data_IF_923824534305
#
_entry.id   IF_923824534305
#
_cell.length_a   1.000
_cell.length_b   1.000
_cell.length_c   1.000
_cell.angle_alpha   90.00
_cell.angle_beta   90.00
_cell.angle_gamma   90.00
#
_symmetry.space_group_name_H-M   'P 1'
#
loop_
_entity.id
_entity.type
_entity.pdbx_description
1 polymer ?
#
# COMPACT_ATOMS: atom_id res chain seq x y z
N UNK A 1 -1.64 -32.85 1.96
CA UNK A 1 -1.49 -32.09 1.10
C UNK A 1 -0.25 -31.44 0.70
N UNK A 2 0.49 -31.59 -0.71
CA UNK A 2 1.72 -31.01 -0.99
C UNK A 2 1.42 -29.68 -1.04
N UNK A 3 2.30 -29.06 -0.21
CA UNK A 3 2.15 -28.01 -0.19
C UNK A 3 2.76 -27.20 -1.43
N UNK A 4 2.40 -26.05 -1.92
CA UNK A 4 2.61 -25.52 -3.22
C UNK A 4 3.88 -25.71 -3.45
N UNK A 5 4.73 -25.43 -4.18
CA UNK A 5 6.34 -24.86 -4.65
C UNK A 5 6.45 -23.55 -5.14
N UNK A 6 6.22 -22.56 -4.31
CA UNK A 6 6.83 -21.21 -4.11
C UNK A 6 8.30 -20.99 -5.29
N UNK A 7 8.09 -19.89 -5.84
CA UNK A 7 9.04 -19.74 -7.16
C UNK A 7 9.28 -18.16 -6.64
N UNK A 8 10.31 -17.81 -6.24
CA UNK A 8 11.07 -16.13 -5.71
C UNK A 8 11.46 -15.74 -6.93
N UNK A 9 11.68 -14.13 -7.49
CA UNK A 9 11.72 -13.61 -8.36
C UNK A 9 12.85 -12.80 -7.93
N UNK A 10 13.57 -12.97 -6.81
CA UNK A 10 14.70 -12.37 -6.30
C UNK A 10 15.60 -13.68 -5.03
N UNK A 11 16.65 -13.91 -5.28
CA UNK A 11 17.21 -15.10 -4.13
C UNK A 11 17.04 -13.96 -3.06
N UNK A 12 17.30 -14.48 -1.80
CA UNK A 12 17.71 -14.37 -0.46
C UNK A 12 18.92 -13.01 -0.38
N UNK A 13 20.10 -13.55 -1.34
CA UNK A 13 21.85 -12.81 -1.43
C UNK A 13 21.10 -11.58 -2.58
N UNK A 14 20.01 -11.33 -2.91
CA UNK A 14 19.39 -10.52 -4.28
C UNK A 14 19.17 -9.10 -3.54
N UNK A 15 17.99 -9.61 -2.73
CA UNK A 15 17.10 -8.71 -1.94
C UNK A 15 18.21 -8.48 -0.79
N UNK A 16 18.70 -8.90 0.22
CA UNK A 16 19.82 -8.15 0.73
C UNK A 16 20.54 -7.12 0.60
N UNK A 17 20.90 -7.21 -0.84
CA UNK A 17 21.73 -6.65 -1.80
C UNK A 17 21.20 -5.20 -2.27
N UNK A 18 20.00 -5.67 -2.58
CA UNK A 18 19.00 -4.42 -2.50
C UNK A 18 18.73 -3.59 -1.62
N UNK A 19 18.53 -4.37 -0.23
CA UNK A 19 17.98 -3.45 1.06
C UNK A 19 19.43 -2.92 1.20
N UNK A 20 20.88 -3.58 1.44
CA UNK A 20 21.96 -2.67 1.56
C UNK A 20 22.27 -1.40 0.71
N UNK A 21 22.00 -1.50 -0.45
CA UNK A 21 21.85 -0.64 -1.33
C UNK A 21 21.18 0.50 -1.41
N UNK A 22 19.59 0.88 -0.55
CA UNK A 22 19.03 1.53 0.09
C UNK A 22 19.36 2.04 1.35
N UNK A 23 19.96 1.34 1.90
CA UNK A 23 20.93 1.89 3.33
C UNK A 23 21.93 2.86 2.68
N UNK A 24 22.49 2.76 1.94
CA UNK A 24 23.14 3.82 0.78
C UNK A 24 22.88 4.87 0.77
N UNK A 25 21.50 4.78 0.34
CA UNK A 25 20.90 6.16 -0.38
C UNK A 25 20.48 6.80 0.98
N UNK A 26 20.02 6.22 2.04
CA UNK A 26 19.46 6.51 3.03
C UNK A 26 20.94 7.50 3.70
N UNK A 27 22.25 6.43 4.02
CA UNK A 27 23.13 7.26 4.29
C UNK A 27 23.70 8.81 4.01
N UNK A 28 23.86 8.77 2.32
CA UNK A 28 23.92 9.32 1.55
C UNK A 28 23.04 10.89 1.43
N UNK A 29 21.71 10.47 2.15
CA UNK A 29 20.75 11.78 2.66
C UNK A 29 19.40 11.74 1.70
N UNK A 30 19.80 10.77 0.58
CA UNK A 30 18.75 10.69 -0.82
C UNK A 30 17.04 10.70 -0.35
N UNK A 31 17.20 9.70 0.80
CA UNK A 31 15.99 9.36 1.23
C UNK A 31 15.89 9.22 2.42
N UNK A 32 14.59 9.47 3.22
CA UNK A 32 14.48 8.84 4.88
C UNK A 32 14.27 7.19 5.01
N UNK A 33 13.66 6.88 4.39
CA UNK A 33 12.97 5.36 4.27
C UNK A 33 12.60 5.10 2.76
N UNK A 34 12.70 3.68 2.22
CA UNK A 34 11.70 2.94 1.01
C UNK A 34 11.27 1.76 1.70
N UNK A 35 10.35 1.36 1.13
CA UNK A 35 9.20 0.21 0.58
C UNK A 35 9.93 -1.06 -0.29
N UNK A 36 10.84 -1.90 -0.37
CA UNK A 36 11.27 -2.74 -1.04
C UNK A 36 10.28 -4.16 -0.74
N UNK A 37 10.07 -4.29 -1.90
CA UNK A 37 9.02 -5.53 -2.31
C UNK A 37 9.46 -6.58 -2.55
N UNK A 38 9.12 -7.50 -2.54
CA UNK A 38 9.80 -8.99 -2.75
C UNK A 38 8.27 -10.19 -3.35
N UNK A 39 8.81 -10.70 -4.68
CA UNK A 39 7.54 -10.99 -5.39
C UNK A 39 7.89 -12.93 -5.41
N UNK A 40 6.89 -13.24 -5.04
CA UNK A 40 7.01 -14.69 -5.41
C UNK A 40 5.36 -15.36 -6.38
N UNK A 41 5.41 -16.19 -6.65
CA UNK A 41 4.52 -16.64 -7.67
C UNK A 41 4.52 -18.59 -7.14
N UNK A 42 3.63 -18.92 -7.37
CA UNK A 42 2.84 -20.36 -7.34
C UNK A 42 1.84 -20.60 -8.11
N UNK A 43 1.28 -21.96 -8.25
CA UNK A 43 0.40 -22.73 -8.91
C UNK A 43 -0.78 -23.59 -7.99
N UNK A 44 -1.83 -23.28 -8.68
CA UNK A 44 -2.97 -23.56 -7.20
C UNK A 44 -4.19 -23.83 -9.00
N UNK A 45 -5.04 -24.53 -8.04
CA UNK A 45 -6.11 -25.44 -8.67
C UNK A 45 -7.05 -24.65 -8.28
N UNK A 46 -7.05 -24.12 -7.09
CA UNK A 46 -8.17 -23.14 -6.16
C UNK A 46 -8.76 -22.08 -7.01
N UNK A 47 -9.92 -21.92 -7.82
CA UNK A 47 -10.43 -20.33 -8.29
C UNK A 47 -10.33 -19.12 -7.79
N UNK A 48 -10.39 -18.22 -7.79
CA UNK A 48 -9.85 -16.76 -7.38
C UNK A 48 -10.87 -16.50 -6.23
N UNK A 49 -12.24 -16.57 -6.78
CA UNK A 49 -12.95 -16.79 -5.52
C UNK A 49 -13.31 -17.71 -4.43
N UNK A 50 -12.61 -19.16 -4.50
CA UNK A 50 -12.00 -20.13 -3.13
C UNK A 50 -11.54 -19.03 -2.24
N UNK A 51 -9.93 -18.91 -2.90
CA UNK A 51 -8.99 -18.17 -1.99
C UNK A 51 -9.31 -16.87 -1.25
N UNK A 52 -9.99 -16.06 -2.05
CA UNK A 52 -10.78 -14.77 -1.27
C UNK A 52 -11.58 -14.90 -0.56
N UNK A 53 -12.39 -16.57 -0.25
CA UNK A 53 -13.30 -16.55 0.96
C UNK A 53 -12.19 -17.81 1.75
N UNK A 54 -11.18 -18.01 1.86
CA UNK A 54 -10.41 -18.77 2.62
C UNK A 54 -9.24 -17.10 3.47
N UNK A 55 -9.03 -16.56 2.70
CA UNK A 55 -8.44 -15.04 3.01
C UNK A 55 -9.33 -14.60 3.93
N UNK A 56 -10.46 -14.36 3.49
CA UNK A 56 -11.63 -13.29 4.16
C UNK A 56 -11.56 -14.23 5.89
N UNK A 57 -11.62 -15.33 6.10
CA UNK A 57 -11.37 -16.26 7.66
C UNK A 57 -10.28 -16.45 8.18
N UNK A 58 -9.25 -15.93 7.90
CA UNK A 58 -8.03 -15.68 8.12
C UNK A 58 -7.33 -14.81 8.42
N UNK A 59 -7.84 -13.46 7.82
CA UNK A 59 -7.59 -12.25 8.19
C UNK A 59 -8.48 -11.35 6.98
N UNK A 60 -9.56 -11.31 7.74
CA UNK A 60 -10.55 -10.58 7.41
C UNK A 60 -10.01 -8.60 7.77
N UNK A 61 -10.14 -8.00 6.68
CA UNK A 61 -9.79 -6.79 6.37
C UNK A 61 -10.75 -5.46 5.90
N UNK A 62 -10.32 -4.63 5.95
CA UNK A 62 -11.73 -3.91 6.27
C UNK A 62 -11.62 -3.49 4.10
N UNK A 63 -10.57 -3.05 3.54
CA UNK A 63 -10.80 -3.33 2.14
C UNK A 63 -10.50 -4.27 1.55
N UNK A 64 -10.90 -5.50 2.23
CA UNK A 64 -11.09 -6.68 1.19
C UNK A 64 -11.19 -6.25 -0.08
N UNK A 65 -11.12 -6.91 -1.23
CA UNK A 65 -11.87 -7.10 -2.26
C UNK A 65 -11.38 -8.04 -3.67
N UNK A 66 -12.61 -8.48 -4.19
CA UNK A 66 -12.38 -9.22 -5.61
C UNK A 66 -12.94 -8.93 -6.32
N UNK A 67 -11.71 -8.62 -7.66
CA UNK A 67 -12.60 -8.22 -9.13
C UNK A 67 -12.08 -9.79 -9.76
N UNK A 68 -12.86 -9.77 -10.85
CA UNK A 68 -12.59 -10.45 -11.63
C UNK A 68 -12.44 -9.41 -13.39
N UNK A 69 -11.82 -10.10 -13.65
CA UNK A 69 -10.57 -8.77 -15.22
C UNK A 69 -10.60 -9.71 -16.35
N UNK A 70 -10.41 -9.25 -17.62
CA UNK A 70 -9.67 -10.09 -18.89
C UNK A 70 -9.05 -10.85 -18.69
N UNK A 71 -7.45 -9.86 -17.75
CA UNK A 71 -6.32 -10.71 -17.34
C UNK A 71 -5.94 -11.23 -16.32
N UNK A 72 -7.30 -11.65 -15.48
CA UNK A 72 -6.75 -12.18 -14.34
C UNK A 72 -7.95 -11.83 -13.49
N UNK A 73 -7.67 -12.64 -12.06
CA UNK A 73 -8.53 -12.09 -10.77
C UNK A 73 -7.40 -11.66 -9.77
N UNK A 74 -8.18 -10.38 -9.35
CA UNK A 74 -7.40 -9.54 -7.72
C UNK A 74 -8.27 -10.04 -6.82
N UNK A 75 -7.33 -10.86 -5.81
CA UNK A 75 -7.82 -11.07 -4.46
C UNK A 75 -7.03 -10.30 -3.63
N UNK A 76 -8.03 -9.29 -2.91
CA UNK A 76 -7.03 -8.60 -2.03
C UNK A 76 -7.80 -8.55 -0.45
N UNK A 77 -6.83 -8.64 0.50
CA UNK A 77 -7.02 -8.59 2.08
C UNK A 77 -6.97 -6.99 2.49
N UNK A 78 -6.95 -6.42 1.68
CA UNK A 78 -6.13 -5.23 2.43
C UNK A 78 -6.58 -4.64 3.56
N UNK A 79 -5.93 -4.11 4.47
CA UNK A 79 -5.96 -3.00 5.33
C UNK A 79 -5.99 -2.00 5.52
N UNK A 80 -5.54 -1.40 4.10
CA UNK A 80 -5.20 -0.08 4.10
C UNK A 80 -5.64 0.52 3.04
N UNK A 81 -6.52 2.29 3.79
CA UNK A 81 -7.08 2.79 2.54
C UNK A 81 -5.58 3.93 1.77
N UNK A 82 -5.85 3.93 0.61
CA UNK A 82 -4.89 5.12 0.07
C UNK A 82 -5.68 6.46 -0.02
N UNK A 83 -7.24 6.39 0.32
CA UNK A 83 -7.64 8.17 -0.34
C UNK A 83 -9.32 7.67 0.21
N UNK A 84 -10.15 8.38 0.60
CA UNK A 84 -11.35 8.23 0.57
C UNK A 84 -11.74 9.97 0.17
N UNK A 85 -12.56 10.29 -0.67
CA UNK A 85 -13.50 11.23 -0.94
C UNK A 85 -14.75 11.08 -1.06
N UNK A 86 -15.51 12.49 -0.04
CA UNK A 86 -16.97 12.09 0.48
C UNK A 86 -17.47 13.81 0.02
N UNK A 87 -18.78 13.76 -0.58
CA UNK A 87 -19.75 14.83 -0.40
C UNK A 87 -19.82 15.71 0.52
N UNK A 88 -19.30 16.53 0.98
CA UNK A 88 -19.69 17.39 2.08
C UNK A 88 -21.28 18.45 2.02
N UNK A 89 -21.13 19.16 0.95
CA UNK A 89 -22.33 19.79 0.24
C UNK A 89 -22.03 19.52 -0.91
N UNK A 90 -22.78 20.44 -1.60
CA UNK A 90 -23.07 20.53 -2.92
C UNK A 90 -22.30 20.47 -3.79
N UNK A 91 -21.10 21.30 -3.62
CA UNK A 91 -19.50 21.53 -4.45
C UNK A 91 -18.66 20.92 -3.75
N UNK A 92 -18.61 20.97 -2.16
CA UNK A 92 -17.18 20.69 -1.96
C UNK A 92 -17.23 19.12 -1.59
N UNK A 93 -15.91 18.34 -1.22
CA UNK A 93 -15.46 17.48 -1.24
C UNK A 93 -14.81 17.19 0.44
N UNK A 94 -15.13 16.37 1.18
CA UNK A 94 -13.95 16.22 2.02
C UNK A 94 -13.16 15.12 2.04
N UNK A 95 -11.45 15.24 2.00
CA UNK A 95 -10.46 14.27 1.56
C UNK A 95 -10.30 13.34 2.76
N UNK A 96 -9.53 12.09 3.25
CA UNK A 96 -9.02 12.06 4.05
C UNK A 96 -8.17 10.72 3.41
N UNK A 97 -7.10 10.59 4.23
CA UNK A 97 -5.90 9.85 4.14
C UNK A 97 -5.83 8.97 5.47
N UNK A 98 -5.42 7.54 5.41
CA UNK A 98 -5.39 6.82 6.89
C UNK A 98 -4.24 6.24 7.25
N UNK A 99 -2.40 6.71 6.96
CA UNK A 99 -1.50 6.17 7.14
C UNK A 99 -1.58 4.99 8.50
N UNK A 100 -1.17 3.53 8.21
CA UNK A 100 -0.67 3.00 9.22
C UNK A 100 0.86 2.73 9.43
N UNK A 101 1.59 2.94 10.64
CA UNK A 101 2.63 2.74 10.87
C UNK A 101 2.67 1.45 12.19
N UNK A 102 3.66 0.86 12.38
CA UNK A 102 3.77 0.23 13.74
C UNK A 102 2.65 -0.71 13.89
N UNK A 103 3.14 -2.23 14.28
CA UNK A 103 2.11 -3.75 14.53
C UNK A 103 2.61 -4.01 15.81
N UNK A 104 1.61 -4.42 16.45
CA UNK A 104 1.30 -5.39 17.61
C UNK A 104 0.51 -6.56 17.40
N UNK A 105 1.15 -7.59 17.69
CA UNK A 105 -0.45 -8.73 18.21
C UNK A 105 -1.01 -8.31 19.35
N UNK A 106 -2.36 -8.74 19.25
CA UNK A 106 -3.01 -8.53 20.47
C UNK A 106 -2.77 -9.50 21.74
N UNK A 107 -2.57 -8.73 22.66
CA UNK A 107 -2.68 -9.78 23.92
C UNK A 107 -3.79 -10.90 24.34
N UNK A 108 -3.50 -12.16 24.85
CA UNK A 108 -4.52 -13.02 25.40
C UNK A 108 -5.22 -12.42 26.41
N UNK A 109 -4.78 -11.50 27.05
CA UNK A 109 -5.24 -11.18 28.59
C UNK A 109 -5.44 -9.47 28.36
N UNK A 110 -6.41 -9.13 28.93
CA UNK A 110 -6.38 -7.70 28.74
C UNK A 110 -5.31 -6.48 28.86
N UNK A 111 -4.79 -6.80 30.24
CA UNK A 111 -3.43 -6.34 30.99
C UNK A 111 -2.55 -6.68 29.76
N UNK A 112 -2.30 -7.64 29.10
CA UNK A 112 -1.35 -7.94 28.27
C UNK A 112 -1.50 -7.01 26.89
N UNK A 113 -2.85 -6.74 26.31
CA UNK A 113 -3.39 -6.03 25.19
C UNK A 113 -2.98 -4.59 25.13
N UNK A 114 -3.00 -4.63 26.67
CA UNK A 114 -3.15 -2.81 27.04
C UNK A 114 -1.23 -2.80 27.27
N UNK A 115 -0.48 -3.19 27.84
CA UNK A 115 0.82 -3.27 27.48
C UNK A 115 1.40 -2.80 26.02
N UNK A 116 0.91 -4.07 25.43
CA UNK A 116 1.56 -3.92 24.16
C UNK A 116 1.08 -3.07 23.13
N UNK A 117 -0.12 -2.28 23.84
CA UNK A 117 -0.45 -0.66 23.16
C UNK A 117 0.19 0.31 23.79
N UNK A 118 0.43 0.09 24.60
CA UNK A 118 1.32 1.24 25.30
C UNK A 118 2.71 1.30 24.98
N UNK A 119 3.79 -0.26 24.42
CA UNK A 119 4.99 -0.51 23.99
C UNK A 119 4.95 0.73 22.67
N UNK A 120 3.85 -0.17 21.73
CA UNK A 120 3.24 0.96 20.64
C UNK A 120 3.62 2.21 20.46
N UNK A 121 2.72 2.39 21.29
CA UNK A 121 2.42 4.11 21.50
C UNK A 121 4.24 4.72 22.04
N UNK A 122 4.53 3.90 22.39
CA UNK A 122 6.01 4.66 23.14
C UNK A 122 7.36 4.16 22.62
N UNK A 123 6.96 3.40 21.46
CA UNK A 123 8.10 3.47 20.69
C UNK A 123 8.67 4.41 19.79
N UNK A 124 9.49 4.62 19.78
CA UNK A 124 9.95 5.81 19.89
C UNK A 124 11.04 6.16 17.87
N UNK A 125 11.22 4.92 17.68
CA UNK A 125 11.44 4.15 16.35
C UNK A 125 10.13 4.43 15.22
N UNK A 126 9.31 3.54 15.38
CA UNK A 126 8.01 3.38 14.93
C UNK A 126 6.96 4.89 15.09
N UNK A 127 7.03 5.76 16.00
CA UNK A 127 6.72 7.10 16.40
C UNK A 127 6.97 7.95 15.36
N UNK A 128 8.65 8.09 15.37
CA UNK A 128 9.22 8.84 14.31
C UNK A 128 9.35 8.77 12.82
N UNK A 129 8.64 6.83 12.37
CA UNK A 129 8.39 7.07 10.55
C UNK A 129 7.05 7.61 10.94
N UNK A 130 6.13 7.10 11.72
CA UNK A 130 4.68 6.73 11.56
C UNK A 130 4.35 8.73 11.62
N UNK A 131 5.09 9.74 12.02
CA UNK A 131 5.27 11.17 11.95
C UNK A 131 5.36 11.49 10.21
N UNK A 132 6.71 10.71 10.17
CA UNK A 132 7.26 11.29 9.14
C UNK A 132 6.60 10.78 7.68
N UNK A 133 5.19 9.44 8.17
CA UNK A 133 4.38 8.93 6.73
C UNK A 133 3.33 10.51 7.24
N UNK A 134 2.69 10.71 8.33
CA UNK A 134 1.76 11.52 8.39
C UNK A 134 1.98 12.97 7.80
N UNK A 135 3.02 13.67 7.49
CA UNK A 135 3.60 15.10 6.59
C UNK A 135 3.65 14.22 5.42
N UNK A 136 4.03 13.49 4.67
CA UNK A 136 4.45 12.96 3.36
C UNK A 136 2.69 12.97 3.00
N UNK A 137 1.59 12.46 3.57
CA UNK A 137 0.34 12.38 3.31
C UNK A 137 -0.51 13.94 3.63
N UNK A 138 0.09 14.28 4.44
CA UNK A 138 -0.20 15.99 4.27
C UNK A 138 0.12 16.83 3.44
N UNK A 139 1.27 16.49 2.65
CA UNK A 139 2.33 17.34 1.58
C UNK A 139 0.82 16.63 0.44
N UNK A 140 0.83 15.78 0.24
CA UNK A 140 0.30 15.29 -0.98
C UNK A 140 -1.48 15.31 -0.76
N UNK A 141 -2.19 15.53 0.60
CA UNK A 141 -3.08 16.21 0.83
C UNK A 141 -3.20 17.41 0.46
N UNK A 142 -2.24 18.35 0.43
CA UNK A 142 -1.55 19.78 0.64
C UNK A 142 -1.42 20.21 -1.33
N UNK A 143 -1.70 19.40 -2.21
CA UNK A 143 -1.59 19.23 -3.36
C UNK A 143 -3.24 20.67 -4.23
N UNK A 144 -3.80 19.52 -3.43
CA UNK A 144 -5.09 19.38 -3.91
C UNK A 144 -6.06 20.14 -3.10
N UNK A 145 -5.69 20.27 -2.09
CA UNK A 145 -6.86 21.03 -1.16
C UNK A 145 -6.93 22.25 -1.44
N UNK A 146 -7.99 22.76 -0.56
CA UNK A 146 -7.70 24.12 -0.06
C UNK A 146 -6.70 24.64 1.09
N UNK A 147 -6.01 25.82 0.35
CA UNK A 147 -5.06 26.21 1.43
C UNK A 147 -5.43 26.55 3.30
N UNK A 148 -5.02 25.69 3.80
CA UNK A 148 -5.53 25.68 5.09
C UNK A 148 -6.28 24.80 6.01
N UNK A 149 -6.95 24.13 4.81
CA UNK A 149 -8.22 23.28 5.54
C UNK A 149 -7.25 21.69 5.73
N UNK A 150 -5.89 21.46 5.53
CA UNK A 150 -5.32 20.03 5.69
C UNK A 150 -5.00 20.08 7.34
N UNK A 151 -5.40 18.95 8.03
CA UNK A 151 -5.68 18.81 9.20
C UNK A 151 -5.14 17.77 9.26
N UNK A 152 -4.30 16.90 10.50
CA UNK A 152 -4.47 16.00 11.00
C UNK A 152 -5.32 16.14 12.35
N UNK A 153 -6.46 14.99 12.67
CA UNK A 153 -7.61 15.47 13.62
C UNK A 153 -7.04 14.15 14.22
N UNK A 154 -6.77 12.80 13.93
CA UNK A 154 -6.05 11.43 14.80
C UNK A 154 -4.92 11.49 14.55
N UNK A 155 -4.43 11.59 15.75
CA UNK A 155 -2.53 11.44 15.78
C UNK A 155 -2.31 10.42 16.53
N UNK A 156 -1.57 8.88 16.29
CA UNK A 156 -1.02 8.37 17.04
C UNK A 156 -2.07 7.55 18.14
N UNK A 157 -3.15 6.98 16.94
CA UNK A 157 -3.91 6.51 17.95
C UNK A 157 -4.14 5.05 17.33
N UNK A 158 -4.31 4.29 18.95
CA UNK A 158 -4.34 3.14 18.39
C UNK A 158 -5.62 2.12 18.30
N UNK A 159 -5.97 1.57 16.72
CA UNK A 159 -6.44 0.54 16.28
C UNK A 159 -6.47 -1.09 16.72
N UNK A 160 -7.71 -1.13 17.39
CA UNK A 160 -7.42 -2.76 17.57
C UNK A 160 -8.33 -3.59 16.49
N UNK A 161 -7.58 -4.62 15.86
CA UNK A 161 -8.10 -5.38 14.95
C UNK A 161 -8.58 -6.88 15.67
N UNK A 162 -9.08 -7.91 15.24
CA UNK A 162 -9.16 -9.29 15.72
C UNK A 162 -7.92 -9.57 16.39
N UNK A 163 -6.49 -9.31 15.44
CA UNK A 163 -5.36 -10.40 15.78
C UNK A 163 -4.33 -9.70 15.97
N UNK A 164 -4.42 -8.25 15.49
CA UNK A 164 -3.47 -7.22 15.49
C UNK A 164 -4.09 -5.86 15.70
N UNK A 165 -2.99 -4.89 16.28
CA UNK A 165 -3.60 -3.49 16.45
C UNK A 165 -2.10 -2.59 16.10
N UNK A 166 -2.68 -1.65 15.84
CA UNK A 166 -1.82 -0.33 14.68
C UNK A 166 -1.88 0.86 15.41
N UNK A 167 -0.90 1.20 14.60
CA UNK A 167 -0.91 2.95 15.21
C UNK A 167 -1.09 3.37 13.98
N UNK A 168 -2.17 4.47 14.23
CA UNK A 168 -2.86 4.80 13.31
C UNK A 168 -3.16 6.40 13.68
N UNK A 169 -2.72 7.74 12.20
CA UNK A 169 -3.70 8.86 11.99
C UNK A 169 -4.26 9.21 10.81
N UNK A 170 -5.01 10.04 10.81
CA UNK A 170 -6.09 10.53 10.17
C UNK A 170 -5.33 11.51 9.53
N UNK A 171 -5.74 11.81 8.05
CA UNK A 171 -5.41 13.43 7.65
C UNK A 171 -6.58 13.80 6.85
N UNK A 172 -7.19 14.76 6.65
CA UNK A 172 -8.49 15.02 6.38
C UNK A 172 -7.72 16.79 5.69
N UNK A 173 -8.84 17.14 4.84
CA UNK A 173 -8.82 18.31 3.49
C UNK A 173 -10.01 18.17 3.27
N UNK A 174 -9.87 19.80 2.45
CA UNK A 174 -11.07 20.36 1.46
C UNK A 174 -10.81 20.35 0.21
N UNK A 175 -11.21 19.61 -0.56
CA UNK A 175 -10.97 19.59 -1.63
C UNK A 175 -10.79 20.58 -2.57
N UNK A 176 -10.29 21.30 -3.46
CA UNK A 176 -10.38 22.79 -4.08
C UNK A 176 -11.37 22.23 -5.21
N UNK A 177 -12.57 23.30 -5.89
CA UNK A 177 -13.09 23.29 -6.55
C UNK A 177 -12.79 23.07 -8.03
N UNK A 178 -11.45 23.26 -8.47
CA UNK A 178 -10.85 23.18 -9.51
C UNK A 178 -10.44 21.66 -9.82
N UNK A 179 -10.71 20.73 -8.81
CA UNK A 179 -9.62 19.55 -8.83
C UNK A 179 -10.60 18.41 -8.79
N UNK A 180 -10.38 17.17 -10.05
CA UNK A 180 -11.24 16.35 -10.06
C UNK A 180 -11.27 14.60 -9.53
N UNK A 181 -11.49 13.83 -8.95
CA UNK A 181 -11.27 12.90 -8.69
C UNK A 181 -10.22 11.90 -8.93
N UNK A 182 -9.53 12.28 -10.03
CA UNK A 182 -8.91 11.79 -11.05
C UNK A 182 -6.95 12.75 -10.23
N UNK A 183 -7.42 13.88 -10.26
CA UNK A 183 -6.26 14.61 -9.78
C UNK A 183 -5.85 14.46 -8.37
N UNK A 184 -7.35 14.43 -7.81
CA UNK A 184 -6.89 13.55 -6.11
C UNK A 184 -6.44 12.24 -6.36
N UNK A 185 -6.57 11.52 -6.83
CA UNK A 185 -5.71 10.62 -6.96
C UNK A 185 -3.91 10.27 -7.43
N UNK A 186 -3.67 10.94 -8.96
CA UNK A 186 -2.75 11.42 -9.17
C UNK A 186 -1.76 12.03 -8.46
N UNK A 187 -2.42 13.24 -6.72
CA UNK A 187 -1.49 13.88 -6.08
C UNK A 187 -1.20 12.38 -4.85
N UNK A 188 -2.31 11.57 -4.51
CA UNK A 188 -1.50 10.75 -3.46
C UNK A 188 -1.06 9.66 -3.99
N UNK A 189 -1.70 8.90 -5.79
CA UNK A 189 -0.72 7.66 -5.57
C UNK A 189 0.70 7.82 -6.08
N UNK A 190 1.95 6.98 -6.08
CA UNK A 190 1.01 5.41 -5.02
C UNK A 190 1.34 6.11 -3.77
N UNK A 191 0.94 5.50 -2.35
CA UNK A 191 0.43 5.46 -1.50
C UNK A 191 2.16 5.67 -0.84
N UNK A 192 2.40 7.00 0.29
CA UNK A 192 3.52 6.77 1.08
C UNK A 192 4.11 5.85 1.61
N UNK A 193 2.95 4.95 2.41
CA UNK A 193 3.59 3.86 3.09
C UNK A 193 3.85 3.29 2.27
N UNK A 194 3.70 2.95 1.12
CA UNK A 194 4.21 1.57 -0.03
C UNK A 194 5.44 1.85 -0.74
N UNK A 195 5.83 3.57 -0.42
CA UNK A 195 7.06 3.71 -1.67
C UNK A 195 7.95 4.14 -0.49
N UNK A 196 7.84 5.56 0.15
CA UNK A 196 8.86 6.10 1.00
C UNK A 196 8.41 7.74 0.65
N UNK A 197 10.14 8.25 1.64
CA UNK A 197 9.61 9.67 1.38
C UNK A 197 11.90 10.38 1.44
N UNK A 198 11.84 10.87 0.28
CA UNK A 198 10.73 11.80 -0.49
C UNK A 198 10.19 10.55 -1.42
N UNK A 199 8.76 10.97 -1.85
CA UNK A 199 8.12 10.00 -2.38
C UNK A 199 8.38 9.50 -4.15
N UNK A 200 8.98 10.39 -4.86
CA UNK A 200 9.62 10.76 -6.48
C UNK A 200 10.91 9.93 -6.29
N UNK A 201 11.87 10.45 -5.34
CA UNK A 201 13.13 9.65 -5.10
C UNK A 201 13.27 8.02 -4.99
N UNK A 202 12.25 8.07 -4.38
CA UNK A 202 11.80 6.40 -3.55
C UNK A 202 11.36 5.46 -4.65
N UNK A 203 10.62 6.46 -5.89
CA UNK A 203 10.19 5.64 -6.41
C UNK A 203 11.46 5.71 -8.12
N UNK A 204 12.08 6.27 -8.34
CA UNK A 204 13.53 5.77 -8.67
C UNK A 204 14.35 4.96 -8.38
N UNK A 205 14.70 4.71 -7.00
CA UNK A 205 15.43 3.98 -6.20
C UNK A 205 15.00 2.58 -6.16
N UNK A 206 13.16 2.25 -5.99
CA UNK A 206 12.72 1.09 -6.39
C UNK A 206 12.68 1.02 -7.56
N UNK A 207 12.73 1.59 -8.61
CA UNK A 207 12.29 0.85 -9.78
C UNK A 207 14.12 0.70 -10.22
N UNK A 208 15.14 1.05 -9.80
CA UNK A 208 16.35 0.83 -9.75
C UNK A 208 17.11 -0.82 -9.24
N UNK A 209 16.54 -0.90 -8.25
CA UNK A 209 16.81 -1.80 -6.92
C UNK A 209 15.80 -3.43 -7.20
N UNK A 210 14.70 -2.86 -7.61
CA UNK A 210 13.88 -4.64 -7.86
C UNK A 210 14.03 -4.75 -8.86
N UNK A 211 13.95 -6.35 -8.84
CA UNK A 211 14.83 -6.81 -10.41
C UNK A 211 12.88 -7.05 -11.31
N UNK A 212 12.24 -6.64 -10.68
CA UNK A 212 10.65 -7.23 -11.80
C UNK A 212 9.57 -5.62 -11.49
N UNK A 213 8.71 -5.12 -11.90
CA UNK A 213 7.87 -4.42 -11.78
C UNK A 213 6.80 -4.80 -11.34
N UNK A 214 6.29 -3.91 -10.16
CA UNK A 214 5.46 -3.67 -8.99
C UNK A 214 4.12 -4.52 -9.83
N UNK A 215 3.80 -3.35 -11.05
CA UNK A 215 2.80 -3.97 -11.69
C UNK A 215 1.66 -3.96 -10.79
N UNK A 216 0.50 -4.81 -10.71
CA UNK A 216 -1.02 -4.38 -9.91
C UNK A 216 -0.42 -4.49 -8.06
N UNK A 217 0.76 -4.92 -7.88
CA UNK A 217 1.02 -4.89 -6.26
C UNK A 217 1.81 -3.51 -6.09
N UNK A 218 0.92 -3.26 -4.86
CA UNK A 218 1.01 -1.46 -3.97
C UNK A 218 0.08 -0.92 -4.89
N UNK A 219 -0.51 -0.83 -5.99
CA UNK A 219 -1.74 -0.42 -7.16
C UNK A 219 -3.22 0.05 -5.86
N UNK A 220 -3.97 0.75 -5.85
CA UNK A 220 -4.89 0.62 -5.71
C UNK A 220 -6.24 -0.02 -6.25
N UNK A 221 -7.18 0.22 -5.40
CA UNK A 221 -8.97 -0.44 -6.48
C UNK A 221 -9.93 -0.05 -5.18
N UNK A 222 -10.88 0.35 -5.84
CA UNK A 222 -11.93 0.66 -5.10
C UNK A 222 -13.18 1.22 -5.94
N UNK A 223 -13.88 2.17 -5.89
CA UNK A 223 -14.86 2.89 -6.72
C UNK A 223 -14.64 4.55 -6.88
N UNK A 224 -15.55 4.96 -7.29
CA UNK A 224 -15.89 6.20 -7.63
C UNK A 224 -17.27 6.11 -7.87
N UNK A 225 -18.14 6.62 -7.51
CA UNK A 225 -19.20 7.02 -7.45
C UNK A 225 -19.97 7.79 -8.07
N UNK A 226 -21.44 8.15 -9.01
CA UNK A 226 -21.81 8.92 -9.66
C UNK A 226 -22.08 10.42 -9.13
N UNK A 227 -21.99 10.09 -7.57
CA UNK A 227 -21.69 11.67 -6.81
C UNK A 227 -20.68 12.01 -6.37
N UNK A 228 -19.55 11.51 -6.95
CA UNK A 228 -17.70 12.24 -6.94
C UNK A 228 -17.38 11.43 -5.80
N UNK A 229 -18.05 10.43 -4.71
CA UNK A 229 -17.77 9.86 -3.75
C UNK A 229 -16.47 8.88 -4.32
N UNK A 230 -15.81 8.75 -3.52
CA UNK A 230 -14.34 7.68 -3.64
C UNK A 230 -13.96 7.24 -2.76
N UNK A 231 -13.50 5.97 -2.74
CA UNK A 231 -13.08 5.40 -1.63
C UNK A 231 -12.10 3.96 -2.24
N UNK A 232 -10.86 4.49 -1.90
CA UNK A 232 -9.74 3.44 -2.73
C UNK A 232 -8.89 2.97 -1.62
N UNK A 233 -8.20 1.68 -1.63
CA UNK A 233 -7.16 1.10 -1.22
C UNK A 233 -6.28 1.10 -1.39
N UNK A 234 -5.08 0.11 -0.39
CA UNK A 234 -3.45 0.00 -1.05
C UNK A 234 -3.71 -1.72 -1.55
N UNK A 235 -3.21 -1.68 -2.86
CA UNK A 235 -3.56 -3.61 -2.68
C UNK A 235 -2.10 -4.25 -2.33
N UNK A 236 -1.71 -4.05 -0.87
CA UNK A 236 -1.31 -5.01 -0.21
C UNK A 236 -2.01 -6.21 0.16
N UNK A 237 -1.26 -7.11 0.57
CA UNK A 237 -1.93 -8.30 0.82
C UNK A 237 -2.69 -9.32 0.09
N UNK A 238 -2.38 -9.21 -1.16
CA UNK A 238 -3.21 -9.40 -2.47
C UNK A 238 -2.56 -10.33 -3.67
N UNK A 239 -2.94 -11.04 -3.83
CA UNK A 239 -2.75 -12.10 -4.83
C UNK A 239 -3.30 -12.13 -6.37
N UNK A 240 -3.11 -12.39 -7.33
CA UNK A 240 -3.02 -11.88 -8.65
C UNK A 240 -3.37 -13.43 -9.54
N UNK A 241 -4.27 -13.89 -9.49
CA UNK A 241 -4.78 -15.17 -10.18
C UNK A 241 -4.86 -14.99 -11.60
N UNK A 242 -3.60 -15.48 -12.06
CA UNK A 242 -3.81 -15.52 -13.75
C UNK A 242 -3.94 -16.54 -14.47
N UNK A 243 -4.62 -16.93 -15.71
CA UNK A 243 -4.40 -18.27 -16.06
C UNK A 243 -3.43 -18.94 -16.77
N UNK A 244 -3.07 -20.22 -16.46
CA UNK A 244 -2.07 -20.44 -17.23
C UNK A 244 -2.40 -21.30 -18.43
N UNK A 245 -1.46 -21.09 -19.45
CA UNK A 245 -1.33 -21.79 -20.89
C UNK A 245 -1.44 -23.00 -20.45
N UNK A 246 -1.12 -24.14 -19.45
CA UNK A 246 -1.58 -25.13 -19.35
C UNK A 246 -2.38 -25.82 -18.75
N UNK A 247 -4.00 -25.10 -18.55
CA UNK A 247 -4.87 -25.23 -17.87
C UNK A 247 -5.01 -25.86 -16.32
N UNK A 248 -3.56 -25.03 -16.11
CA UNK A 248 -3.98 -25.25 -14.54
C UNK A 248 -3.75 -23.43 -14.13
N UNK A 249 -4.67 -22.81 -13.46
CA UNK A 249 -4.64 -21.34 -12.60
C UNK A 249 -3.35 -20.89 -11.92
N UNK A 250 -2.51 -20.34 -12.40
CA UNK A 250 -1.08 -20.09 -12.22
C UNK A 250 -1.15 -18.12 -11.76
N UNK A 251 -0.92 -18.04 -10.40
CA UNK A 251 -0.78 -16.71 -9.54
C UNK A 251 0.90 -16.54 -10.16
N UNK A 252 0.58 -15.74 -11.55
CA UNK A 252 1.42 -15.13 -11.99
C UNK A 252 1.75 -13.49 -12.02
N UNK A 253 2.57 -12.79 -11.42
CA UNK A 253 2.68 -11.56 -11.53
C UNK A 253 2.88 -10.83 -13.24
N UNK A 254 2.48 -10.17 -13.99
CA UNK A 254 2.54 -9.84 -15.10
C UNK A 254 3.95 -10.07 -15.63
N UNK A 255 4.16 -10.71 -16.87
CA UNK A 255 5.68 -10.59 -17.28
C UNK A 255 5.68 -9.56 -18.23
N UNK A 256 5.95 -7.98 -17.91
CA UNK A 256 6.19 -7.60 -19.45
C UNK A 256 7.49 -8.14 -20.17
N UNK A 257 7.37 -8.16 -21.48
CA UNK A 257 8.61 -8.07 -22.40
C UNK A 257 9.83 -7.35 -22.17
N UNK A 258 11.01 -7.40 -21.59
CA UNK A 258 12.03 -6.52 -21.40
C UNK A 258 12.85 -6.05 -22.75
N UNK A 259 12.68 -5.63 -23.35
CA UNK A 259 12.99 -5.20 -24.80
C UNK A 259 12.52 -3.61 -24.51
N UNK A 260 13.57 -2.65 -23.74
CA UNK A 260 14.11 -1.40 -23.88
C UNK A 260 15.55 -1.15 -23.64
N UNK A 261 16.62 -0.87 -24.99
CA UNK A 261 17.62 -0.35 -25.15
C UNK A 261 16.97 0.81 -23.97
N UNK A 262 18.37 1.43 -22.84
CA UNK A 262 18.25 2.86 -22.43
C UNK A 262 18.31 3.90 -23.48
N UNK A 263 17.67 5.00 -23.45
CA UNK A 263 17.20 6.21 -23.79
C UNK A 263 19.10 6.82 -23.95
N UNK A 264 19.86 6.97 -25.32
CA UNK A 264 21.15 7.87 -25.36
C UNK A 264 20.98 8.97 -24.72
N UNK A 265 21.90 9.52 -24.10
CA UNK A 265 21.68 10.75 -23.68
C UNK A 265 22.02 11.78 -24.67
N UNK A 266 21.47 12.50 -24.91
CA UNK A 266 21.87 13.90 -25.68
C UNK A 266 22.53 14.52 -25.40
N UNK A 267 23.40 15.00 -25.94
CA UNK A 267 24.47 16.15 -25.89
C UNK A 267 23.79 17.37 -26.04
#
# INVERSE_FOLDING_TARGET
>A
PILPTLRFHSSQEEYEAAVNSAKKYIQAGDIFQTNLSLRFETQTTASGWEIYRALQQINPSPFACYFQTPWGEVISCSPERLVKSQRHTDTKFHVSTRPIAGTRSRGIIPEQDQKLAEDLLNNTKERAEHIMLVDLERNDLGRVCEWGSVKVDELLTIERYSHVMHLVSNITGILRDDISAVDLIRAVFPGGTITGCPKVRCMEIIEELEPVRRSLFYGSCGYLDWQGNLDLNILIRTLLLVPSNSGVGGVRGVEENTSRTPPTPHT
#
